data_IF_341159604048
#
_entry.id   IF_341159604048
#
_cell.length_a   1.000
_cell.length_b   1.000
_cell.length_c   1.000
_cell.angle_alpha   90.00
_cell.angle_beta   90.00
_cell.angle_gamma   90.00
#
_symmetry.space_group_name_H-M   'P 1'
#
loop_
_entity.id
_entity.type
_entity.pdbx_description
1 polymer ?
#
# COMPACT_ATOMS: atom_id res chain seq x y z
N UNK A 1 -11.81 20.91 -1.19
CA UNK A 1 -11.43 19.43 -0.91
C UNK A 1 -12.32 18.21 -0.01
N UNK A 2 -12.79 16.95 0.13
CA UNK A 2 -13.45 16.53 1.25
C UNK A 2 -11.98 15.59 1.53
N UNK A 3 -10.85 16.21 1.76
CA UNK A 3 -9.45 15.76 2.66
C UNK A 3 -10.15 14.84 4.05
N UNK A 4 -10.78 15.07 4.84
CA UNK A 4 -11.76 14.16 6.39
C UNK A 4 -12.08 13.14 5.77
N UNK A 5 -12.93 13.32 4.59
CA UNK A 5 -13.83 12.19 4.12
C UNK A 5 -12.56 11.12 3.36
N UNK A 6 -11.54 11.26 2.65
CA UNK A 6 -10.85 10.00 1.64
C UNK A 6 -9.59 10.07 3.28
N UNK A 7 -9.37 10.56 4.08
CA UNK A 7 -8.95 10.30 5.40
C UNK A 7 -9.54 9.05 5.77
N UNK A 8 -10.53 9.54 6.51
CA UNK A 8 -11.81 8.43 7.13
C UNK A 8 -11.85 7.04 6.52
N UNK A 9 -12.08 7.33 4.97
CA UNK A 9 -12.27 5.93 4.42
C UNK A 9 -10.54 5.33 3.71
N UNK A 10 -9.37 6.18 3.90
CA UNK A 10 -8.39 5.21 3.98
C UNK A 10 -8.16 4.42 5.43
N UNK A 11 -8.38 5.07 6.09
CA UNK A 11 -8.49 4.83 7.40
C UNK A 11 -9.38 3.53 7.79
N UNK A 12 -10.91 3.56 7.31
CA UNK A 12 -11.45 2.16 7.77
C UNK A 12 -11.12 1.31 6.76
N UNK A 13 -10.46 1.81 5.45
CA UNK A 13 -10.08 0.27 4.52
C UNK A 13 -9.06 -0.29 5.02
N UNK A 14 -8.27 0.04 5.92
CA UNK A 14 -7.40 -0.84 6.61
C UNK A 14 -7.61 -1.61 7.72
N UNK A 15 -8.70 -1.83 8.51
CA UNK A 15 -9.39 -2.13 9.37
C UNK A 15 -10.56 -3.10 8.52
N UNK A 16 -10.61 -2.99 7.37
CA UNK A 16 -11.43 -3.92 6.70
C UNK A 16 -11.06 -4.91 6.05
N UNK A 17 -9.64 -4.45 5.31
CA UNK A 17 -8.55 -5.37 4.79
C UNK A 17 -8.22 -6.73 5.87
N UNK A 18 -7.54 -6.22 7.03
CA UNK A 18 -7.43 -6.78 8.43
C UNK A 18 -8.29 -7.96 8.65
N UNK A 19 -9.81 -7.96 8.43
CA UNK A 19 -10.67 -7.96 8.96
C UNK A 19 -11.10 -9.56 7.85
N UNK A 20 -11.19 -8.91 6.72
CA UNK A 20 -10.97 -9.82 4.96
C UNK A 20 -10.26 -11.06 5.35
N UNK A 21 -9.12 -10.63 6.02
CA UNK A 21 -7.96 -11.36 6.19
C UNK A 21 -7.79 -12.42 7.31
N UNK A 22 -8.78 -12.39 8.36
CA UNK A 22 -8.86 -12.99 9.45
C UNK A 22 -9.87 -14.12 9.08
N UNK A 23 -9.12 -15.09 10.23
CA UNK A 23 -9.81 -16.51 9.85
C UNK A 23 -9.33 -17.57 8.94
N UNK A 24 -8.29 -17.04 8.09
CA UNK A 24 -7.80 -17.66 7.32
C UNK A 24 -6.51 -18.22 7.21
N UNK A 25 -6.52 -19.57 6.75
CA UNK A 25 -5.26 -20.46 7.01
C UNK A 25 -4.42 -20.38 6.44
N UNK A 26 -2.98 -21.23 6.97
CA UNK A 26 -1.44 -21.24 5.88
C UNK A 26 -1.92 -21.59 4.59
N UNK A 27 -2.93 -22.68 3.99
CA UNK A 27 -3.06 -23.12 2.99
C UNK A 27 -3.86 -22.43 2.17
N UNK A 28 -5.47 -22.17 2.79
CA UNK A 28 -6.29 -20.66 1.61
C UNK A 28 -4.76 -19.59 1.94
N UNK A 29 -4.34 -18.90 2.16
CA UNK A 29 -3.87 -17.37 2.25
C UNK A 29 -2.57 -17.65 1.08
N UNK A 30 -1.98 -18.64 0.76
CA UNK A 30 -1.25 -19.31 -0.11
C UNK A 30 -1.76 -19.63 -1.37
N UNK A 31 -3.11 -19.95 -1.27
CA UNK A 31 -3.86 -20.71 -2.48
C UNK A 31 -4.02 -18.97 -3.65
N UNK A 32 -3.95 -19.95 -4.85
CA UNK A 32 -3.78 -18.90 -6.13
C UNK A 32 -5.35 -19.33 -6.88
N UNK A 33 -6.06 -18.45 -7.64
CA UNK A 33 -7.26 -18.78 -8.11
C UNK A 33 -6.80 -19.10 -9.78
N UNK A 34 -5.86 -19.07 -10.08
CA UNK A 34 -5.41 -19.39 -11.44
C UNK A 34 -3.89 -18.93 -11.38
N UNK A 35 -2.88 -19.50 -12.23
CA UNK A 35 -1.25 -19.15 -12.57
C UNK A 35 -0.73 -17.64 -12.68
N UNK A 36 -2.17 -16.81 -12.93
CA UNK A 36 -1.60 -15.67 -13.08
C UNK A 36 -2.54 -14.65 -12.32
N UNK A 37 -3.24 -15.10 -11.35
CA UNK A 37 -3.65 -14.37 -10.23
C UNK A 37 -2.99 -14.76 -9.08
N UNK A 38 -2.66 -13.59 -7.93
CA UNK A 38 -2.30 -13.78 -6.56
C UNK A 38 -2.78 -14.06 -5.72
N UNK A 39 -2.34 -14.97 -4.94
CA UNK A 39 -3.25 -15.21 -3.55
C UNK A 39 -3.02 -14.12 -2.83
N UNK A 40 -4.05 -14.76 -1.76
CA UNK A 40 -4.61 -12.88 -0.38
C UNK A 40 -3.31 -12.76 0.23
N UNK A 41 -2.40 -14.06 0.34
CA UNK A 41 -0.54 -13.72 1.07
C UNK A 41 -0.39 -12.58 0.49
N UNK A 42 -0.02 -12.88 -1.09
CA UNK A 42 0.63 -11.72 -2.06
C UNK A 42 0.08 -10.96 -2.20
N UNK A 43 -1.56 -10.35 -2.09
CA UNK A 43 -2.07 -9.18 -2.33
C UNK A 43 -1.57 -8.50 -0.79
N UNK A 44 -1.74 -9.17 -0.03
CA UNK A 44 -1.78 -8.61 1.43
C UNK A 44 -0.09 -8.13 1.51
N UNK A 45 0.83 -8.57 0.50
CA UNK A 45 1.98 -8.12 1.55
C UNK A 45 2.23 -6.98 -0.14
N UNK A 46 1.81 -6.92 -0.45
CA UNK A 46 1.62 -6.05 -2.03
C UNK A 46 1.37 -5.03 -1.37
N UNK A 47 0.15 -4.64 -0.67
CA UNK A 47 -0.84 -3.67 -0.23
C UNK A 47 0.45 -3.07 1.22
N UNK A 48 1.10 -3.62 1.92
CA UNK A 48 2.26 -3.13 2.79
C UNK A 48 2.87 -2.70 1.97
N UNK A 49 3.62 -2.67 0.88
CA UNK A 49 4.70 -2.09 -0.15
C UNK A 49 3.89 -1.17 -0.59
N UNK A 50 2.88 -0.99 -1.35
CA UNK A 50 2.79 0.05 -1.83
C UNK A 50 1.97 1.31 -0.61
N UNK A 51 1.85 1.27 0.68
CA UNK A 51 1.71 2.06 1.73
C UNK A 51 2.89 3.05 1.73
N UNK A 52 4.25 2.46 1.33
CA UNK A 52 5.63 3.07 1.58
C UNK A 52 6.18 3.59 -0.08
N UNK A 53 6.51 2.34 -1.11
CA UNK A 53 6.80 2.65 -2.09
C UNK A 53 6.50 3.30 -2.73
N UNK A 54 4.44 3.44 -3.37
CA UNK A 54 4.36 3.99 -3.88
C UNK A 54 3.21 5.12 -3.20
N UNK A 55 2.34 4.95 -2.28
CA UNK A 55 1.36 5.70 -1.80
C UNK A 55 2.35 6.94 -1.01
N UNK A 56 2.97 6.53 0.16
CA UNK A 56 4.16 7.30 0.74
C UNK A 56 5.28 8.50 0.36
N UNK A 57 5.74 7.83 -0.80
CA UNK A 57 6.69 8.13 -1.77
C UNK A 57 6.00 9.20 -2.56
N UNK A 58 5.15 8.65 -3.69
CA UNK A 58 4.58 9.58 -4.92
C UNK A 58 3.67 11.09 -4.03
N UNK A 59 3.49 10.61 -2.88
CA UNK A 59 2.45 11.85 -2.19
C UNK A 59 4.13 12.93 -1.41
N UNK A 60 4.77 12.23 -0.94
CA UNK A 60 6.07 12.99 -0.22
C UNK A 60 6.71 14.18 -1.57
N UNK A 61 6.83 13.29 -3.29
CA UNK A 61 7.39 13.59 -4.49
C UNK A 61 6.81 14.77 -4.71
N UNK A 62 4.85 14.60 -4.98
CA UNK A 62 4.07 15.46 -5.35
C UNK A 62 4.03 16.83 -4.32
N UNK A 63 4.34 16.33 -3.00
CA UNK A 63 4.08 17.40 -2.16
C UNK A 63 5.40 18.19 -2.18
N UNK A 64 6.38 17.49 -2.35
CA UNK A 64 7.84 18.66 -1.86
C UNK A 64 8.71 18.55 -3.15
N UNK A 65 8.67 17.44 -3.95
CA UNK A 65 9.50 17.34 -4.92
C UNK A 65 9.11 17.50 -6.48
N UNK A 66 7.97 18.06 -6.86
CA UNK A 66 7.46 17.70 -7.87
C UNK A 66 8.18 17.70 -9.14
N UNK A 67 9.22 17.71 -9.39
CA UNK A 67 10.03 17.85 -10.64
C UNK A 67 10.82 16.46 -10.60
N UNK A 68 11.19 16.01 -9.15
CA UNK A 68 11.84 14.46 -9.54
C UNK A 68 10.93 13.63 -9.59
N UNK A 69 11.70 12.51 -10.36
CA UNK A 69 10.81 11.53 -11.45
C UNK A 69 10.11 10.42 -9.88
N UNK A 70 9.35 10.27 -10.51
CA UNK A 70 8.95 8.55 -9.18
C UNK A 70 9.73 7.71 -9.22
N UNK A 71 10.34 7.44 -8.45
CA UNK A 71 10.55 5.89 -8.95
C UNK A 71 9.76 4.53 -9.57
N UNK A 72 10.22 4.13 -10.53
CA UNK A 72 9.72 2.91 -11.22
C UNK A 72 9.38 1.50 -10.09
N UNK A 73 8.32 1.18 -10.11
CA UNK A 73 7.68 0.14 -9.24
C UNK A 73 7.28 -1.23 -10.12
N UNK A 74 7.76 -2.52 -9.81
CA UNK A 74 7.12 -3.54 -10.68
C UNK A 74 6.20 -4.63 -9.86
N UNK A 75 5.29 -4.18 -9.36
CA UNK A 75 4.68 -5.09 -8.40
C UNK A 75 4.51 -6.72 -8.81
N UNK A 76 4.63 -6.97 -10.32
CA UNK A 76 3.84 -8.27 -10.84
C UNK A 76 5.67 -8.66 -10.44
N UNK A 77 6.76 -8.35 -10.87
CA UNK A 77 8.29 -9.02 -10.40
C UNK A 77 8.03 -8.88 -8.75
N UNK A 78 7.75 -7.71 -8.61
CA UNK A 78 7.99 -8.11 -6.89
C UNK A 78 7.29 -8.93 -6.15
N UNK A 79 6.20 -9.29 -5.82
CA UNK A 79 5.61 -10.36 -5.61
C UNK A 79 6.45 -11.70 -5.98
N UNK A 80 7.36 -11.98 -7.08
CA UNK A 80 8.26 -12.85 -7.52
C UNK A 80 9.50 -13.24 -6.44
N UNK A 81 10.15 -12.02 -6.67
CA UNK A 81 11.35 -11.88 -6.21
C UNK A 81 11.20 -11.58 -5.02
N UNK A 82 10.49 -11.16 -4.19
CA UNK A 82 10.45 -10.83 -2.44
C UNK A 82 9.95 -12.03 -1.77
N UNK A 83 9.36 -12.96 -2.55
CA UNK A 83 8.64 -14.27 -2.07
C UNK A 83 7.51 -14.47 -1.20
N UNK A 84 6.90 -13.48 -1.72
CA UNK A 84 5.51 -13.11 -0.56
C UNK A 84 4.58 -14.35 -0.39
N UNK A 85 4.62 -15.50 -1.42
CA UNK A 85 3.86 -16.57 -1.16
C UNK A 85 4.34 -17.84 -0.27
N UNK A 86 5.80 -17.26 0.63
CA UNK A 86 6.72 -18.14 1.13
C UNK A 86 6.44 -17.22 2.87
N UNK A 87 5.74 -16.32 3.33
CA UNK A 87 5.26 -15.28 4.11
C UNK A 87 4.34 -16.20 5.11
N UNK A 88 4.24 -15.54 6.39
CA UNK A 88 3.07 -15.44 7.25
C UNK A 88 2.10 -14.68 7.27
N UNK A 89 0.99 -15.33 6.83
CA UNK A 89 -0.49 -14.13 6.53
C UNK A 89 -0.58 -13.03 7.89
N UNK A 90 -0.42 -13.41 9.37
CA UNK A 90 -0.34 -12.82 10.58
C UNK A 90 0.43 -11.57 10.44
N UNK A 91 2.00 -11.92 10.42
CA UNK A 91 2.94 -11.42 10.09
C UNK A 91 2.96 -10.02 8.64
N UNK A 92 2.18 -10.62 7.66
CA UNK A 92 2.19 -9.89 6.78
C UNK A 92 1.07 -8.82 6.75
N UNK A 93 -0.13 -9.31 7.53
CA UNK A 93 -1.07 -8.17 8.10
C UNK A 93 -0.67 -7.21 8.93
N UNK A 94 0.08 -7.56 10.11
CA UNK A 94 0.33 -6.56 11.05
C UNK A 94 1.55 -5.84 10.57
N UNK A 95 2.40 -6.15 9.31
CA UNK A 95 3.47 -5.39 8.57
C UNK A 95 2.13 -4.38 7.80
N UNK A 96 1.13 -4.71 6.94
CA UNK A 96 0.12 -3.78 6.57
C UNK A 96 -0.53 -2.42 7.43
N UNK A 97 -0.93 -2.95 8.27
CA UNK A 97 -1.63 -2.27 9.10
C UNK A 97 -0.97 -1.65 9.88
N UNK A 98 0.40 -1.60 10.40
CA UNK A 98 1.69 -0.54 11.12
C UNK A 98 1.70 0.64 9.91
N UNK A 99 2.30 -0.01 8.64
CA UNK A 99 2.59 1.02 7.70
C UNK A 99 1.27 2.11 7.32
N UNK A 100 0.02 1.17 7.22
CA UNK A 100 -1.31 1.98 6.52
C UNK A 100 -1.29 3.03 8.12
N UNK A 101 -1.14 2.84 9.34
CA UNK A 101 -1.12 3.59 10.81
C UNK A 101 -0.05 5.01 10.57
N UNK A 102 1.06 4.13 10.20
CA UNK A 102 2.10 5.36 9.90
C UNK A 102 1.62 6.54 8.59
N UNK A 103 1.46 5.99 7.96
CA UNK A 103 0.82 6.77 6.68
C UNK A 103 -0.26 7.57 7.25
N UNK A 104 -0.99 7.15 7.95
CA UNK A 104 -2.54 8.12 8.66
C UNK A 104 -1.82 9.05 9.64
N UNK A 105 -0.74 8.28 10.35
CA UNK A 105 -0.23 9.79 11.30
C UNK A 105 0.32 10.90 10.39
N UNK A 106 1.44 10.47 8.96
CA UNK A 106 2.33 11.39 8.70
C UNK A 106 1.42 12.75 7.97
N UNK A 107 -0.46 11.88 7.19
CA UNK A 107 -1.04 12.73 6.98
C UNK A 107 -1.76 13.81 7.79
N UNK A 108 -2.15 13.09 8.71
CA UNK A 108 -2.40 14.12 10.33
C UNK A 108 -1.49 14.82 10.44
N UNK A 109 -0.19 14.80 10.56
CA UNK A 109 1.25 15.79 10.12
C UNK A 109 1.03 16.90 9.40
N UNK A 110 0.81 16.57 8.35
CA UNK A 110 0.65 17.77 7.53
C UNK A 110 0.71 18.92 7.69
N UNK A 111 1.24 20.26 7.39
CA UNK A 111 0.54 21.53 8.11
C UNK A 111 0.34 21.67 6.51
N UNK A 112 -0.82 22.68 6.28
CA UNK A 112 -1.12 23.26 5.49
C UNK A 112 -1.18 22.79 3.84
N UNK A 113 -0.80 21.25 3.66
CA UNK A 113 -0.42 21.10 2.15
C UNK A 113 -1.33 21.39 0.98
N UNK A 114 -0.53 21.98 -0.03
CA UNK A 114 -1.05 22.44 -1.48
C UNK A 114 -1.75 20.93 -2.27
N UNK A 115 -2.69 20.82 -2.31
CA UNK A 115 -3.62 19.77 -2.73
C UNK A 115 -3.76 19.88 -4.57
N UNK A 116 -3.11 21.14 -4.64
CA UNK A 116 -3.26 21.03 -6.45
C UNK A 116 -2.20 21.04 -6.79
N UNK A 117 -0.73 20.31 -6.09
CA UNK A 117 0.48 19.98 -6.63
C UNK A 117 0.50 18.58 -7.92
N UNK A 118 0.95 18.98 -8.68
CA UNK A 118 0.97 18.00 -9.69
C UNK A 118 2.19 17.48 -9.82
N UNK A 119 2.84 16.17 -9.96
CA UNK A 119 4.07 16.00 -10.52
C UNK A 119 4.41 16.29 -11.88
N UNK A 120 5.44 16.69 -12.53
CA UNK A 120 5.72 17.03 -13.94
C UNK A 120 6.00 15.46 -14.57
N UNK A 121 6.58 14.27 -13.84
CA UNK A 121 7.34 13.67 -14.57
C UNK A 121 6.31 12.00 -14.18
N UNK A 122 4.96 12.03 -13.64
CA UNK A 122 4.79 10.51 -13.28
C UNK A 122 5.19 9.11 -14.33
N UNK A 123 6.10 8.45 -13.50
CA UNK A 123 6.02 7.41 -13.87
C UNK A 123 4.87 6.52 -13.25
N UNK A 124 3.81 5.54 -14.04
CA UNK A 124 2.29 5.06 -13.51
C UNK A 124 2.86 3.28 -13.06
N UNK A 125 3.76 3.04 -13.66
CA UNK A 125 4.41 1.40 -13.37
C UNK A 125 4.59 1.36 -15.02
#
# INVERSE_FOLDING_TARGET
>A
MKTEYFYGRLAANGGAVAALAAGIDADQSRWKPSADAWSVLEVINHLADEELEDFRQRLDLTLHQPQAPWPAIDPGADVLARRYNTRKLADSVQRFTARRAESLQRLRALDAPDWTRTPSNPHFG
#
